data_IF_101064320741
#
_entry.id   IF_101064320741
#
_cell.length_a   1.000
_cell.length_b   1.000
_cell.length_c   1.000
_cell.angle_alpha   90.00
_cell.angle_beta   90.00
_cell.angle_gamma   90.00
#
_symmetry.space_group_name_H-M   'P 1'
#
loop_
_entity.id
_entity.type
_entity.pdbx_description
1 polymer ?
#
# COMPACT_ATOMS: atom_id res chain seq x y z
N UNK A 1 14.87 -14.17 13.68
CA UNK A 1 13.78 -13.09 14.69
C UNK A 1 12.70 -13.16 14.27
N UNK A 2 11.94 -13.56 14.94
CA UNK A 2 10.04 -14.07 14.31
C UNK A 2 9.45 -12.52 14.00
N UNK A 3 10.62 -11.20 13.96
CA UNK A 3 9.44 -10.31 13.86
C UNK A 3 9.00 -9.61 12.42
N UNK A 4 7.94 -8.97 12.49
CA UNK A 4 7.91 -8.27 11.12
C UNK A 4 6.86 -7.31 11.84
N UNK A 5 6.19 -6.44 10.11
CA UNK A 5 5.63 -5.44 10.29
C UNK A 5 4.91 -4.47 9.10
N UNK A 6 4.24 -3.90 9.55
CA UNK A 6 3.40 -3.01 8.37
C UNK A 6 3.58 -1.56 7.71
N UNK A 7 3.76 -0.91 6.43
CA UNK A 7 3.95 0.23 6.67
C UNK A 7 3.09 0.73 5.92
N UNK A 8 2.89 1.80 5.67
CA UNK A 8 1.36 2.73 4.80
C UNK A 8 2.43 3.90 4.03
N UNK A 9 2.24 3.58 2.71
CA UNK A 9 2.48 4.47 1.31
C UNK A 9 1.63 5.50 1.07
N UNK A 10 1.83 7.08 1.27
CA UNK A 10 1.05 7.61 0.55
C UNK A 10 0.83 8.29 -1.09
N UNK A 11 0.42 8.67 -1.56
CA UNK A 11 -0.29 8.79 -3.23
C UNK A 11 0.62 8.92 -4.01
N UNK A 12 1.89 9.69 -3.67
CA UNK A 12 3.16 9.81 -4.26
C UNK A 12 4.34 8.78 -3.75
N UNK A 13 3.99 7.82 -3.59
CA UNK A 13 4.63 7.08 -2.83
C UNK A 13 5.68 7.49 -1.60
N UNK A 14 5.30 8.53 -1.10
CA UNK A 14 5.97 8.69 -0.04
C UNK A 14 5.85 7.87 1.34
N UNK A 15 6.15 8.73 2.44
CA UNK A 15 5.62 7.96 4.13
C UNK A 15 4.06 8.67 4.07
N UNK A 16 3.20 7.34 5.12
CA UNK A 16 2.14 8.25 5.40
C UNK A 16 2.65 9.29 6.14
N UNK A 17 1.50 10.07 6.09
CA UNK A 17 1.87 11.90 7.27
C UNK A 17 1.92 11.33 8.47
N UNK A 18 2.69 12.52 9.09
CA UNK A 18 2.72 12.02 10.20
C UNK A 18 1.58 12.54 11.55
N UNK A 19 0.59 13.23 10.83
CA UNK A 19 -0.96 13.34 11.33
C UNK A 19 -1.08 11.97 11.46
N UNK A 20 -1.35 11.62 10.65
CA UNK A 20 -2.01 9.84 10.94
C UNK A 20 -1.32 9.21 11.56
N UNK A 21 -0.41 9.31 12.14
CA UNK A 21 0.45 8.28 12.78
C UNK A 21 -0.21 7.81 14.18
N UNK A 22 -0.64 9.14 14.84
CA UNK A 22 -1.68 8.99 16.27
C UNK A 22 -2.93 8.06 16.22
N UNK A 23 -3.52 8.09 14.90
CA UNK A 23 -4.90 7.53 14.63
C UNK A 23 -4.46 6.15 13.99
N UNK A 24 -3.11 6.00 13.65
CA UNK A 24 -2.85 4.34 13.38
C UNK A 24 -2.43 3.67 14.56
N UNK A 25 -1.80 4.58 15.49
CA UNK A 25 -1.89 4.15 17.04
C UNK A 25 -3.12 3.66 17.59
N UNK A 26 -3.71 4.53 17.78
CA UNK A 26 -5.31 4.41 18.65
C UNK A 26 -6.13 3.08 17.68
N UNK A 27 -6.08 3.18 16.59
CA UNK A 27 -6.51 2.25 15.38
C UNK A 27 -5.96 0.69 16.43
N UNK A 28 -4.57 0.63 16.47
CA UNK A 28 -4.15 -0.68 16.78
C UNK A 28 -4.12 -1.16 18.10
N UNK A 29 -4.60 0.17 19.17
CA UNK A 29 -4.19 -0.49 20.50
C UNK A 29 -6.20 -0.27 20.69
N UNK A 30 -6.70 -0.55 19.65
CA UNK A 30 -8.39 -0.02 20.16
C UNK A 30 -9.16 -1.83 20.91
N UNK A 31 -10.18 -1.34 21.54
CA UNK A 31 -10.61 -3.04 21.72
C UNK A 31 -11.17 -3.80 20.39
N UNK A 32 -11.71 -4.74 20.23
CA UNK A 32 -12.26 -5.01 19.09
C UNK A 32 -13.72 -4.62 18.53
N UNK A 33 -13.72 -4.34 17.28
CA UNK A 33 -15.65 -4.81 17.16
C UNK A 33 -16.32 -2.89 16.95
N UNK A 34 -16.93 -2.80 18.13
CA UNK A 34 -17.59 -1.38 18.26
C UNK A 34 -16.66 -0.33 18.00
N UNK A 35 -15.61 -0.57 18.87
CA UNK A 35 -14.63 0.55 19.52
C UNK A 35 -13.90 1.06 18.20
N UNK A 36 -13.50 -0.47 17.29
CA UNK A 36 -12.73 0.28 15.90
C UNK A 36 -13.72 1.02 15.18
N UNK A 37 -14.71 0.62 14.97
CA UNK A 37 -15.72 1.26 13.92
C UNK A 37 -16.04 2.88 14.39
N UNK A 38 -16.28 2.87 16.43
CA UNK A 38 -16.43 4.48 16.34
C UNK A 38 -14.79 5.11 15.90
N UNK A 39 -14.30 4.84 16.20
CA UNK A 39 -12.59 5.13 16.11
C UNK A 39 -12.35 5.87 14.65
N UNK A 40 -13.13 4.38 13.53
CA UNK A 40 -12.60 4.88 12.09
C UNK A 40 -13.82 6.49 11.87
N UNK A 41 -15.15 6.10 12.59
CA UNK A 41 -16.23 7.22 12.30
C UNK A 41 -15.74 8.69 12.46
N UNK A 42 -15.12 8.43 13.50
CA UNK A 42 -14.31 9.97 14.37
C UNK A 42 -13.45 10.71 13.50
N UNK A 43 -12.78 9.60 13.30
CA UNK A 43 -11.32 10.02 12.02
C UNK A 43 -11.70 10.66 10.94
N UNK A 44 -12.81 9.68 10.47
CA UNK A 44 -13.05 10.29 8.99
C UNK A 44 -14.29 11.20 9.27
N UNK A 45 -15.14 12.02 10.16
CA UNK A 45 -15.42 13.15 10.43
C UNK A 45 -14.30 14.01 10.47
N UNK A 46 -13.43 14.13 11.35
CA UNK A 46 -12.64 14.96 11.85
C UNK A 46 -11.79 15.18 10.32
N UNK A 47 -11.13 14.61 10.16
CA UNK A 47 -10.68 14.77 8.47
C UNK A 47 -11.91 14.96 7.21
N UNK A 48 -12.72 14.76 7.27
CA UNK A 48 -13.59 15.38 6.34
C UNK A 48 -13.17 14.30 5.07
N UNK A 49 -13.18 12.94 5.55
CA UNK A 49 -13.01 11.56 4.42
C UNK A 49 -14.22 11.01 4.54
N UNK A 50 -15.16 11.22 3.01
CA UNK A 50 -16.00 10.56 2.77
C UNK A 50 -15.73 8.89 2.26
N UNK A 51 -16.35 8.36 3.32
CA UNK A 51 -16.37 7.22 3.29
C UNK A 51 -16.82 5.86 2.53
N UNK A 52 -18.15 7.10 1.49
CA UNK A 52 -18.61 6.58 0.01
C UNK A 52 -17.87 6.46 -0.66
N UNK A 53 -16.42 7.26 -1.06
CA UNK A 53 -15.68 7.36 -2.34
C UNK A 53 -14.92 6.11 -2.21
N UNK A 54 -15.04 5.58 -3.81
CA UNK A 54 -14.15 4.50 -3.88
C UNK A 54 -12.69 4.17 -3.78
N UNK A 55 -11.97 4.15 -2.72
CA UNK A 55 -10.68 3.48 -2.51
C UNK A 55 -10.32 2.22 -3.33
N UNK A 56 -8.66 2.73 -3.15
CA UNK A 56 -7.60 1.73 -3.66
C UNK A 56 -6.65 1.49 -3.26
N UNK A 57 -6.41 0.19 -2.58
CA UNK A 57 -5.15 0.22 -1.64
C UNK A 57 -4.02 -1.18 -2.67
N UNK A 58 -3.19 -1.03 -2.81
CA UNK A 58 -2.08 -1.72 -3.45
C UNK A 58 -0.76 -2.20 -2.23
N UNK A 59 -0.76 -3.85 -2.27
CA UNK A 59 0.08 -4.24 -1.11
C UNK A 59 0.84 -5.17 -1.59
N UNK A 60 1.45 -5.14 -0.99
CA UNK A 60 3.09 -6.17 -1.50
C UNK A 60 3.48 -6.36 0.23
N UNK A 61 4.53 -7.88 -0.22
CA UNK A 61 5.31 -8.06 0.90
C UNK A 61 6.72 -8.93 1.09
N UNK A 62 6.97 -8.76 1.56
CA UNK A 62 8.60 -9.54 1.64
C UNK A 62 8.94 -10.78 1.54
N UNK A 63 9.41 -11.79 1.84
CA UNK A 63 9.76 -12.87 2.30
C UNK A 63 9.64 -13.66 3.72
N UNK A 64 9.62 -12.93 4.96
CA UNK A 64 9.32 -13.29 6.21
C UNK A 64 7.85 -14.76 6.18
N UNK A 65 7.97 -15.37 6.68
CA UNK A 65 7.38 -16.23 6.90
C UNK A 65 5.88 -15.98 7.36
N UNK A 66 6.09 -14.86 8.31
CA UNK A 66 4.55 -14.04 8.36
C UNK A 66 3.90 -13.39 7.57
N UNK A 67 4.78 -13.20 6.62
CA UNK A 67 4.03 -11.97 5.68
C UNK A 67 2.91 -12.47 5.01
N UNK A 68 2.56 -13.91 4.74
CA UNK A 68 1.41 -14.07 4.09
C UNK A 68 0.15 -13.81 4.87
N UNK A 69 0.22 -14.48 6.10
CA UNK A 69 -1.12 -14.29 6.89
C UNK A 69 -0.98 -12.12 7.10
N UNK A 70 -0.48 -11.52 7.49
CA UNK A 70 -0.47 -10.09 7.84
C UNK A 70 -0.94 -9.50 6.77
N UNK A 71 -0.48 -9.90 5.00
CA UNK A 71 -0.92 -9.84 4.09
C UNK A 71 -2.42 -10.12 4.06
N UNK A 72 -2.65 -11.14 4.39
CA UNK A 72 -4.32 -11.42 4.43
C UNK A 72 -4.98 -10.90 5.44
N UNK A 73 -4.47 -10.13 6.69
CA UNK A 73 -5.61 -9.63 7.43
C UNK A 73 -5.23 -7.96 6.75
N UNK A 74 -4.35 -7.53 6.52
CA UNK A 74 -4.74 -5.86 5.17
C UNK A 74 -5.53 -5.98 4.68
N UNK A 75 -5.69 -7.33 3.55
CA UNK A 75 -6.66 -7.32 2.35
C UNK A 75 -8.08 -7.32 3.35
N UNK A 76 -8.18 -8.55 4.26
CA UNK A 76 -9.70 -8.18 4.86
C UNK A 76 -10.46 -6.63 5.33
N UNK A 77 -9.05 -5.93 6.00
CA UNK A 77 -9.41 -4.99 6.49
C UNK A 77 -9.81 -3.92 5.64
N UNK A 78 -9.20 -4.12 4.02
CA UNK A 78 -9.72 -2.92 3.03
C UNK A 78 -11.00 -3.82 2.39
N UNK A 79 -11.03 -4.57 2.71
CA UNK A 79 -12.33 -5.10 1.86
C UNK A 79 -13.91 -5.05 2.95
N UNK A 80 -12.99 -4.89 4.44
CA UNK A 80 -14.48 -4.49 4.84
C UNK A 80 -14.76 -3.03 5.14
N UNK A 81 -13.47 -2.35 4.55
CA UNK A 81 -13.92 -0.78 4.30
C UNK A 81 -14.97 -0.38 2.86
N UNK A 82 -15.18 -1.71 1.92
CA UNK A 82 -15.41 -1.57 0.73
C UNK A 82 -14.31 -1.11 -0.25
N UNK A 83 -13.27 -0.85 -0.35
CA UNK A 83 -11.88 -0.71 -0.66
C UNK A 83 -11.88 -1.95 -1.41
N UNK A 84 -11.00 -1.65 -2.97
CA UNK A 84 -10.11 -2.49 -3.63
C UNK A 84 -8.89 -2.57 -3.14
N UNK A 85 -8.81 -4.09 -3.70
CA UNK A 85 -6.93 -3.88 -3.31
C UNK A 85 -6.47 -4.65 -4.65
N UNK A 86 -5.31 -4.24 -5.00
CA UNK A 86 -4.33 -4.84 -5.55
C UNK A 86 -3.39 -5.43 -4.86
N UNK A 87 -2.84 -6.88 -5.56
CA UNK A 87 -2.28 -7.63 -4.34
C UNK A 87 -0.63 -7.61 -4.82
N UNK A 88 0.55 -7.45 -4.66
CA UNK A 88 1.61 -7.36 -5.79
C UNK A 88 2.28 -8.23 -5.45
N UNK A 89 2.12 -9.44 -3.96
CA UNK A 89 2.93 -10.04 -3.91
C UNK A 89 4.05 -10.16 -3.25
N UNK A 90 4.95 -10.53 -3.61
CA UNK A 90 6.54 -10.45 -3.39
C UNK A 90 7.12 -9.31 -4.29
N UNK A 91 7.31 -8.42 -3.33
CA UNK A 91 8.15 -7.28 -3.85
C UNK A 91 8.89 -6.78 -2.74
N UNK A 92 9.84 -5.66 -3.36
CA UNK A 92 10.79 -4.98 -2.58
C UNK A 92 10.02 -3.56 -2.07
N UNK A 93 10.32 -3.03 -0.57
CA UNK A 93 9.97 -1.95 -0.51
C UNK A 93 10.29 -0.82 -1.68
N UNK A 94 11.28 -0.58 -2.15
CA UNK A 94 11.10 0.19 -3.35
C UNK A 94 10.04 -0.01 -4.24
N UNK A 95 9.86 -1.09 -4.91
CA UNK A 95 9.34 -1.39 -5.87
C UNK A 95 7.69 -1.11 -5.57
N UNK A 96 7.02 -1.48 -4.29
CA UNK A 96 6.07 -0.49 -3.95
C UNK A 96 5.93 0.44 -3.94
N UNK A 97 6.47 1.13 -3.47
CA UNK A 97 6.76 3.04 -2.95
C UNK A 97 6.56 3.55 -4.52
N UNK A 98 7.08 2.61 -5.73
CA UNK A 98 7.09 3.22 -7.06
C UNK A 98 5.98 2.68 -7.61
N UNK A 99 5.61 1.31 -7.53
CA UNK A 99 4.01 0.83 -7.77
C UNK A 99 2.78 2.15 -7.51
N UNK A 100 2.85 2.45 -6.61
CA UNK A 100 1.92 3.34 -5.67
C UNK A 100 2.15 4.74 -6.29
N UNK A 101 3.23 5.34 -6.60
CA UNK A 101 3.10 6.40 -7.03
C UNK A 101 3.37 6.47 -8.47
N UNK A 102 3.34 5.53 -9.51
CA UNK A 102 3.25 5.49 -10.68
C UNK A 102 1.88 5.30 -11.14
N UNK A 103 1.03 4.15 -10.65
CA UNK A 103 -0.60 4.17 -10.78
C UNK A 103 -0.96 5.84 -10.36
N UNK A 104 -0.83 6.53 -9.58
CA UNK A 104 -1.20 7.61 -9.22
C UNK A 104 -1.09 8.91 -9.70
N UNK A 105 0.60 9.06 -10.65
CA UNK A 105 0.15 9.47 -11.66
C UNK A 105 0.01 9.49 -12.60
N UNK A 106 -0.23 8.20 -13.83
CA UNK A 106 -1.19 7.63 -14.69
C UNK A 106 -1.48 6.75 -14.72
N UNK A 107 -3.01 6.31 -14.12
CA UNK A 107 -3.70 5.07 -13.97
C UNK A 107 -3.71 4.59 -15.36
N UNK A 108 -3.80 5.22 -16.19
CA UNK A 108 -3.81 4.35 -17.68
C UNK A 108 -2.60 3.57 -18.36
N UNK A 109 -1.94 4.23 -17.98
CA UNK A 109 -0.40 3.64 -18.03
C UNK A 109 0.01 2.44 -17.43
N UNK A 110 -0.70 1.80 -16.09
CA UNK A 110 -0.49 1.63 -15.49
C UNK A 110 -1.40 -0.17 -15.21
N UNK A 111 -1.05 -1.21 -15.75
CA UNK A 111 -1.48 -2.42 -15.36
C UNK A 111 -0.82 -2.48 -14.03
N UNK A 112 -2.07 -2.68 -12.68
CA UNK A 112 -1.99 -3.26 -11.57
C UNK A 112 -1.82 -4.92 -11.59
N UNK A 113 -0.96 -5.81 -10.75
CA UNK A 113 -1.17 -7.40 -11.05
C UNK A 113 -2.58 -7.42 -11.06
N UNK A 114 -2.89 -8.26 -12.14
CA UNK A 114 -4.33 -8.70 -12.47
C UNK A 114 -4.07 -10.17 -12.67
N UNK A 115 -2.70 -11.08 -12.29
CA UNK A 115 -2.89 -12.53 -12.41
C UNK A 115 -0.89 -12.50 -12.30
N UNK A 116 -0.58 -13.45 -13.11
CA UNK A 116 1.13 -14.01 -12.77
C UNK A 116 2.17 -13.20 -13.31
N UNK A 117 1.49 -12.49 -14.33
CA UNK A 117 2.58 -11.54 -15.10
C UNK A 117 2.93 -10.41 -14.23
N UNK A 118 4.26 -10.18 -14.23
CA UNK A 118 4.73 -9.41 -13.49
C UNK A 118 5.09 -8.05 -14.64
N UNK A 119 4.58 -8.12 -15.67
CA UNK A 119 5.03 -6.66 -16.53
C UNK A 119 5.46 -5.04 -15.96
N UNK A 120 4.48 -4.88 -14.84
CA UNK A 120 4.82 -3.68 -13.97
C UNK A 120 6.12 -3.25 -13.51
N UNK A 121 7.11 -4.90 -12.89
CA UNK A 121 8.20 -4.61 -12.80
C UNK A 121 9.39 -4.91 -13.61
N UNK A 122 9.24 -5.37 -14.90
CA UNK A 122 9.54 -4.88 -16.26
C UNK A 122 9.91 -3.65 -16.15
N UNK A 123 8.70 -2.58 -16.39
CA UNK A 123 9.22 -1.43 -16.29
C UNK A 123 9.95 -0.87 -15.10
N UNK A 124 9.77 -0.62 -14.01
CA UNK A 124 11.13 -0.10 -12.72
C UNK A 124 12.18 -1.26 -12.97
N UNK A 125 12.23 -2.20 -13.77
CA UNK A 125 13.39 -2.66 -13.66
C UNK A 125 14.04 -2.07 -15.21
N UNK A 126 13.31 -1.54 -16.28
CA UNK A 126 13.58 -1.22 -17.54
C UNK A 126 13.73 0.60 -17.15
N UNK A 127 13.34 0.86 -16.23
CA UNK A 127 13.66 2.43 -15.92
C UNK A 127 14.89 2.75 -15.31
N UNK A 128 15.64 1.65 -14.41
CA UNK A 128 16.35 1.62 -13.73
C UNK A 128 18.23 1.39 -14.80
N UNK A 129 17.46 0.24 -15.38
CA UNK A 129 18.78 0.19 -16.63
C UNK A 129 18.99 1.05 -16.82
N UNK A 130 18.16 1.87 -17.72
CA UNK A 130 18.39 3.06 -18.07
C UNK A 130 19.21 4.15 -17.86
N UNK A 131 19.00 4.46 -17.03
CA UNK A 131 19.09 5.61 -15.75
C UNK A 131 20.43 5.40 -15.80
N UNK A 132 20.65 3.57 -15.09
CA UNK A 132 22.37 3.29 -15.08
C UNK A 132 23.53 3.30 -16.69
N UNK A 133 22.58 3.39 -17.43
CA UNK A 133 23.20 3.23 -18.97
C UNK A 133 23.85 4.79 -19.19
N UNK A 134 22.57 5.63 -19.20
CA UNK A 134 22.63 7.08 -19.23
C UNK A 134 24.00 7.59 -18.26
N UNK A 135 23.77 7.03 -16.97
CA UNK A 135 25.26 7.74 -16.08
C UNK A 135 26.39 6.87 -16.82
N UNK A 136 26.64 5.45 -17.25
CA UNK A 136 27.92 4.88 -17.82
C UNK A 136 28.35 5.23 -19.14
N UNK A 137 27.02 6.01 -20.19
CA UNK A 137 27.75 6.37 -21.29
C UNK A 137 27.46 8.30 -21.70
N UNK A 138 27.60 8.74 -20.47
CA UNK A 138 27.87 10.17 -19.77
C UNK A 138 28.97 10.45 -19.18
#
# INVERSE_FOLDING_TARGET
GSDNGAKIMDCHGEMMAHSWEDFAGELANASEGEDVAKLVKEFAAKETIDLSSPSIVFVGRDTRKSSPMLRDCVVKGVLAMGGKVYDHGQVTTPQLHWIVRSYNQNPSLFEPLTGVDRNHLKHYNQNIADAVAELLDG
#
